data_IF_832774316949
#
_entry.id   IF_832774316949
#
_cell.length_a   1.000
_cell.length_b   1.000
_cell.length_c   1.000
_cell.angle_alpha   90.00
_cell.angle_beta   90.00
_cell.angle_gamma   90.00
#
_symmetry.space_group_name_H-M   'P 1'
#
loop_
_entity.id
_entity.type
_entity.pdbx_description
1 polymer ?
#
# COMPACT_ATOMS: atom_id res chain seq x y z
N UNK A 1 55.78 50.76 -22.90
CA UNK A 1 54.50 51.22 -23.52
C UNK A 1 53.73 49.54 -23.49
N UNK A 2 52.44 49.95 -23.28
CA UNK A 2 51.08 49.30 -23.52
C UNK A 2 51.15 47.38 -23.80
N UNK A 3 50.22 46.72 -23.41
CA UNK A 3 48.88 46.69 -22.68
C UNK A 3 49.06 44.88 -22.58
N UNK A 4 48.69 44.42 -21.14
CA UNK A 4 47.37 43.51 -20.87
C UNK A 4 47.25 42.44 -21.70
N UNK A 5 46.97 41.21 -20.85
CA UNK A 5 46.01 40.25 -20.46
C UNK A 5 45.43 39.59 -21.50
N UNK A 6 45.79 38.17 -21.37
CA UNK A 6 44.95 36.87 -21.66
C UNK A 6 45.65 35.49 -20.73
N UNK A 7 44.24 35.48 -20.17
CA UNK A 7 43.46 34.30 -20.01
C UNK A 7 43.52 33.60 -19.63
N UNK A 8 43.49 32.62 -18.17
CA UNK A 8 42.59 31.83 -17.52
C UNK A 8 41.48 31.64 -18.46
N UNK A 9 41.95 30.03 -19.03
CA UNK A 9 40.48 29.59 -19.42
C UNK A 9 41.04 28.28 -19.56
N UNK A 10 40.89 27.39 -18.42
CA UNK A 10 40.77 25.85 -18.23
C UNK A 10 40.11 25.46 -16.73
N UNK A 11 38.60 25.51 -16.42
CA UNK A 11 38.08 25.21 -15.44
C UNK A 11 36.26 25.18 -15.69
N UNK A 12 35.78 24.90 -16.57
CA UNK A 12 34.29 25.16 -16.61
C UNK A 12 33.41 24.14 -17.78
N UNK A 13 33.51 22.65 -17.78
CA UNK A 13 32.96 22.00 -18.60
C UNK A 13 32.95 20.89 -17.61
N UNK A 14 31.76 20.37 -16.75
CA UNK A 14 30.91 19.56 -16.38
C UNK A 14 29.91 20.25 -15.39
N UNK A 15 29.11 20.51 -15.23
CA UNK A 15 27.49 20.51 -14.56
C UNK A 15 26.62 20.71 -15.42
N UNK A 16 25.98 19.88 -15.96
CA UNK A 16 24.55 20.32 -16.68
C UNK A 16 24.77 18.95 -17.37
N UNK A 17 23.87 17.74 -16.38
CA UNK A 17 23.49 16.73 -16.90
C UNK A 17 22.51 15.95 -16.03
N UNK A 18 21.92 16.71 -15.01
CA UNK A 18 21.48 15.87 -14.17
C UNK A 18 19.58 16.29 -13.85
N UNK A 19 19.51 17.64 -14.53
CA UNK A 19 17.81 18.05 -14.27
C UNK A 19 16.76 17.43 -15.37
N UNK A 20 17.08 16.39 -16.50
CA UNK A 20 16.19 15.94 -17.33
C UNK A 20 15.75 13.89 -16.73
N UNK A 21 16.44 14.01 -16.06
CA UNK A 21 15.72 12.42 -15.69
C UNK A 21 14.59 12.23 -14.55
N UNK A 22 14.78 13.30 -13.64
CA UNK A 22 13.54 13.53 -12.60
C UNK A 22 12.39 14.24 -13.31
N UNK A 23 12.37 15.06 -13.91
CA UNK A 23 11.11 15.04 -14.57
C UNK A 23 10.16 14.13 -15.59
N UNK A 24 11.40 13.29 -16.67
CA UNK A 24 10.89 12.20 -17.71
C UNK A 24 10.19 11.18 -16.40
N UNK A 25 11.45 10.72 -15.31
CA UNK A 25 10.16 9.80 -14.29
C UNK A 25 8.65 10.13 -13.51
N UNK A 26 8.56 11.68 -13.46
CA UNK A 26 7.77 12.02 -12.60
C UNK A 26 6.47 12.83 -13.71
N UNK A 27 6.71 12.22 -15.04
CA UNK A 27 5.76 12.19 -16.01
C UNK A 27 5.40 10.59 -16.46
N UNK A 28 5.85 9.70 -15.88
CA UNK A 28 5.40 8.20 -16.01
C UNK A 28 4.21 7.28 -14.97
N UNK A 29 4.81 8.81 -13.07
CA UNK A 29 4.19 8.33 -12.28
C UNK A 29 3.59 9.21 -11.62
N UNK A 30 2.50 9.83 -12.06
CA UNK A 30 2.08 11.01 -11.59
C UNK A 30 1.23 11.03 -10.21
N UNK A 31 1.17 9.58 -9.96
CA UNK A 31 0.69 9.04 -8.23
C UNK A 31 2.02 9.89 -7.45
N UNK A 32 3.20 10.26 -7.98
CA UNK A 32 4.38 10.50 -7.01
C UNK A 32 4.50 12.04 -6.66
N UNK A 33 3.64 12.49 -7.70
CA UNK A 33 3.75 14.18 -7.19
C UNK A 33 2.35 14.27 -6.25
N UNK A 34 1.74 13.28 -5.82
CA UNK A 34 1.46 13.80 -5.00
C UNK A 34 1.59 13.06 -3.26
N UNK A 35 2.79 12.39 -3.25
CA UNK A 35 3.07 11.09 -2.26
C UNK A 35 2.80 10.28 -2.02
N UNK A 36 1.98 9.61 -3.09
CA UNK A 36 1.04 8.39 -2.96
C UNK A 36 2.03 7.47 -3.69
N UNK A 37 2.32 5.91 -3.12
CA UNK A 37 2.66 4.75 -3.34
C UNK A 37 1.42 4.14 -4.02
N UNK A 38 2.31 3.79 -5.34
CA UNK A 38 1.15 2.79 -5.92
C UNK A 38 2.02 1.11 -6.17
N UNK A 39 0.75 0.38 -5.31
CA UNK A 39 1.18 -1.10 -5.32
C UNK A 39 0.07 -2.06 -5.47
N UNK A 40 0.45 -3.29 -5.12
CA UNK A 40 -0.95 -3.94 -4.64
C UNK A 40 -0.40 -4.80 -3.60
N UNK A 41 -1.52 -5.29 -2.96
CA UNK A 41 -1.98 -6.66 -2.05
C UNK A 41 -1.43 -7.77 -2.80
N UNK A 42 -0.49 -8.52 -2.23
CA UNK A 42 -0.24 -9.52 -2.51
C UNK A 42 -1.08 -11.03 -3.05
N UNK A 43 -2.07 -10.94 -1.85
CA UNK A 43 -3.61 -11.38 -2.20
C UNK A 43 -4.27 -11.34 -2.96
N UNK A 44 -4.01 -10.11 -3.91
CA UNK A 44 -4.73 -10.34 -5.22
C UNK A 44 -4.26 -11.36 -5.84
N UNK A 45 -2.83 -12.13 -5.96
CA UNK A 45 -1.88 -12.99 -6.22
C UNK A 45 -2.09 -14.16 -6.07
N UNK A 46 -3.18 -14.45 -4.82
CA UNK A 46 -2.40 -15.22 -3.56
C UNK A 46 -2.65 -16.75 -4.51
N UNK A 47 -2.81 -17.27 -5.29
CA UNK A 47 -2.86 -18.57 -6.27
C UNK A 47 -1.69 -18.63 -6.75
N UNK A 48 -0.97 -17.69 -6.76
CA UNK A 48 0.68 -17.63 -6.85
C UNK A 48 1.19 -17.43 -5.54
N UNK A 49 2.87 -18.06 -6.10
CA UNK A 49 3.79 -18.03 -4.78
C UNK A 49 4.36 -16.22 -4.56
N UNK A 50 5.09 -15.66 -3.81
CA UNK A 50 4.68 -14.60 -3.76
C UNK A 50 6.29 -14.26 -4.37
N UNK A 51 6.70 -14.79 -5.01
CA UNK A 51 7.83 -14.72 -6.15
C UNK A 51 6.91 -13.77 -7.72
N UNK A 52 6.45 -15.20 -7.75
CA UNK A 52 5.06 -15.14 -9.41
C UNK A 52 4.05 -13.69 -8.91
N UNK A 53 3.71 -13.21 -7.55
CA UNK A 53 3.02 -12.20 -7.58
C UNK A 53 3.80 -10.92 -7.66
N UNK A 54 5.49 -11.10 -7.34
CA UNK A 54 6.11 -9.65 -7.27
C UNK A 54 6.49 -9.77 -9.09
N UNK A 55 6.22 -10.53 -9.97
CA UNK A 55 6.39 -10.83 -11.16
C UNK A 55 4.91 -9.86 -11.85
N UNK A 56 4.11 -10.38 -11.57
CA UNK A 56 2.64 -9.56 -11.89
C UNK A 56 2.79 -8.26 -11.24
N UNK A 57 3.09 -7.88 -10.13
CA UNK A 57 3.30 -6.61 -9.61
C UNK A 57 4.07 -6.01 -10.70
N UNK A 58 5.33 -6.09 -11.05
CA UNK A 58 6.31 -5.37 -11.82
C UNK A 58 5.36 -5.48 -13.55
N UNK A 59 5.47 -6.60 -13.97
CA UNK A 59 4.26 -6.36 -15.23
C UNK A 59 3.00 -5.86 -14.92
N UNK A 60 2.28 -4.96 -14.19
CA UNK A 60 1.23 -4.08 -13.59
C UNK A 60 1.94 -2.72 -13.65
N UNK A 61 2.85 -2.48 -14.05
CA UNK A 61 3.82 -1.19 -13.51
C UNK A 61 3.52 -0.86 -12.26
N UNK A 62 3.46 -1.56 -11.63
CA UNK A 62 3.32 -1.26 -10.04
C UNK A 62 5.16 -1.09 -9.67
N UNK A 63 5.77 -0.64 -7.93
CA UNK A 63 6.56 -0.48 -7.73
C UNK A 63 6.39 -1.14 -6.12
N UNK A 64 5.70 -1.12 -5.35
CA UNK A 64 5.21 -1.59 -3.86
C UNK A 64 4.26 -2.45 -4.02
N UNK A 65 4.47 -3.17 -2.80
CA UNK A 65 3.59 -5.26 -2.61
C UNK A 65 3.62 -4.37 -0.93
N UNK A 66 2.57 -4.98 -1.11
CA UNK A 66 1.83 -5.24 0.63
C UNK A 66 2.03 -7.11 0.51
N UNK A 67 2.52 -7.42 1.34
CA UNK A 67 2.82 -9.11 1.62
C UNK A 67 1.92 -9.35 2.37
N UNK A 68 0.79 -10.47 2.06
CA UNK A 68 -0.11 -10.83 3.55
C UNK A 68 0.21 -12.41 4.20
N UNK A 69 0.09 -12.51 5.45
CA UNK A 69 1.19 -14.07 5.78
C UNK A 69 0.25 -15.18 5.44
N UNK A 70 1.34 -16.09 4.81
CA UNK A 70 0.96 -17.58 4.47
C UNK A 70 1.53 -17.75 3.33
N UNK A 71 1.31 -17.07 2.42
CA UNK A 71 2.20 -16.71 1.01
C UNK A 71 3.18 -17.90 1.17
N UNK A 72 3.31 -18.53 0.43
CA UNK A 72 4.77 -19.68 -0.31
C UNK A 72 5.73 -18.64 -0.83
N UNK A 73 7.08 -18.65 -0.49
CA UNK A 73 7.55 -17.62 -1.15
C UNK A 73 8.05 -18.13 -2.60
N UNK A 74 8.43 -19.21 -2.92
CA UNK A 74 8.55 -19.67 -3.72
C UNK A 74 10.02 -19.64 -4.49
N UNK A 75 10.31 -19.32 -5.73
CA UNK A 75 11.43 -19.56 -6.28
C UNK A 75 12.35 -20.53 -5.57
N UNK A 76 11.99 -21.76 -5.36
CA UNK A 76 12.83 -22.78 -4.66
C UNK A 76 12.88 -22.85 -3.62
N UNK A 77 11.85 -21.75 -2.67
CA UNK A 77 11.77 -21.87 -1.39
C UNK A 77 9.98 -21.96 -0.85
N UNK A 78 9.84 -22.98 -0.05
CA UNK A 78 8.71 -23.28 0.35
C UNK A 78 8.14 -23.09 1.63
N UNK A 79 9.13 -22.05 2.62
CA UNK A 79 8.41 -21.48 3.58
C UNK A 79 7.54 -20.03 3.50
N UNK A 80 6.76 -19.82 4.15
CA UNK A 80 5.97 -19.07 4.03
C UNK A 80 6.00 -17.45 4.39
N UNK A 81 5.33 -16.19 4.49
CA UNK A 81 5.05 -15.44 4.35
C UNK A 81 4.97 -15.07 5.91
N UNK A 82 5.47 -15.10 6.81
CA UNK A 82 4.99 -14.87 7.99
C UNK A 82 6.15 -14.49 9.11
N UNK A 83 6.08 -14.29 10.54
CA UNK A 83 6.93 -13.62 11.59
C UNK A 83 8.06 -14.94 11.64
N UNK A 84 7.80 -16.15 11.44
CA UNK A 84 8.09 -17.44 11.49
C UNK A 84 9.23 -17.49 10.38
N UNK A 85 8.64 -16.86 9.43
CA UNK A 85 9.95 -17.23 8.25
C UNK A 85 11.30 -17.13 8.96
N UNK A 86 12.30 -18.01 8.45
CA UNK A 86 13.68 -18.48 8.76
C UNK A 86 14.57 -17.03 8.42
N UNK A 87 15.90 -16.90 8.89
CA UNK A 87 16.65 -15.84 8.70
C UNK A 87 17.26 -15.85 7.19
N UNK A 88 17.21 -17.15 6.14
CA UNK A 88 17.57 -17.55 5.19
C UNK A 88 16.66 -16.95 4.43
N UNK A 89 15.20 -17.40 4.46
CA UNK A 89 13.79 -17.05 3.64
C UNK A 89 13.68 -15.57 3.72
N UNK A 90 13.91 -14.97 4.99
CA UNK A 90 13.75 -13.09 5.51
C UNK A 90 14.77 -12.56 3.89
N UNK A 91 16.21 -13.21 3.80
CA UNK A 91 17.73 -12.70 3.24
C UNK A 91 16.94 -13.11 1.52
N UNK A 92 16.53 -14.35 1.27
CA UNK A 92 15.83 -14.83 -0.23
C UNK A 92 14.53 -13.44 -0.57
N UNK A 93 14.01 -13.31 0.39
CA UNK A 93 12.30 -12.30 0.01
C UNK A 93 13.55 -11.30 -0.11
N UNK A 94 14.35 -10.48 0.63
CA UNK A 94 14.76 -9.10 0.31
C UNK A 94 15.71 -8.72 -0.68
N UNK A 95 16.31 -10.24 -1.36
CA UNK A 95 17.08 -9.65 -2.54
C UNK A 95 15.91 -10.14 -3.69
N UNK A 96 14.57 -11.10 -3.85
CA UNK A 96 13.88 -10.99 -4.85
C UNK A 96 13.47 -9.83 -4.97
N UNK A 97 12.81 -9.17 -3.79
CA UNK A 97 12.20 -7.42 -3.77
C UNK A 97 13.33 -6.69 -4.88
N UNK A 98 14.92 -6.55 -3.94
CA UNK A 98 15.54 -5.70 -4.73
C UNK A 98 16.13 -5.94 -6.48
N UNK A 99 15.67 -7.49 -6.67
CA UNK A 99 15.68 -7.48 -7.99
C UNK A 99 15.44 -6.88 -9.00
N UNK A 100 13.60 -7.19 -8.70
CA UNK A 100 12.38 -7.06 -8.90
C UNK A 100 12.26 -5.25 -9.15
N UNK A 101 13.22 -4.28 -7.98
CA UNK A 101 13.04 -3.11 -8.06
C UNK A 101 11.63 -3.07 -7.67
N UNK A 102 11.19 -3.64 -6.18
CA UNK A 102 10.06 -3.88 -5.80
C UNK A 102 10.24 -3.23 -4.08
N UNK A 103 9.62 -2.27 -3.58
CA UNK A 103 9.52 -1.72 -2.39
C UNK A 103 8.23 -3.22 -1.47
N UNK A 104 8.81 -3.77 -0.34
CA UNK A 104 8.52 -4.29 0.39
C UNK A 104 7.57 -2.69 1.47
N UNK A 105 5.97 -2.34 1.39
CA UNK A 105 6.03 -1.57 2.40
C UNK A 105 4.68 -1.61 3.22
N UNK A 106 4.09 -2.86 2.93
CA UNK A 106 3.30 -2.73 4.04
C UNK A 106 3.34 -4.46 4.28
N UNK A 107 2.48 -4.82 5.22
CA UNK A 107 2.68 -6.40 5.50
C UNK A 107 1.21 -6.57 6.17
N UNK A 108 0.62 -7.93 5.63
CA UNK A 108 -1.60 -8.05 6.01
C UNK A 108 -2.51 -8.49 4.83
N UNK A 109 -3.13 -8.74 5.74
CA UNK A 109 -4.13 -8.44 7.29
C UNK A 109 -3.36 -9.17 8.12
N UNK A 110 -3.13 -8.91 9.30
CA UNK A 110 -2.38 -9.81 10.96
C UNK A 110 -3.47 -9.34 11.39
N UNK A 111 -3.70 -10.85 12.68
CA UNK A 111 -4.46 -11.05 13.51
C UNK A 111 -3.59 -11.31 14.65
N UNK A 112 -3.61 -11.16 15.74
CA UNK A 112 -2.43 -12.02 16.91
C UNK A 112 -3.63 -12.09 17.58
N UNK A 113 -2.99 -13.46 18.61
CA UNK A 113 -3.74 -14.08 19.86
C UNK A 113 -3.57 -13.25 21.08
N UNK A 114 -2.30 -12.89 21.13
CA UNK A 114 -1.83 -11.90 22.73
C UNK A 114 -0.76 -10.91 22.37
N UNK A 115 -0.19 -10.95 23.29
CA UNK A 115 0.73 -9.58 23.41
C UNK A 115 2.29 -9.87 22.95
N UNK A 116 2.46 -11.18 22.96
CA UNK A 116 3.87 -12.11 22.56
C UNK A 116 3.41 -12.14 21.07
N UNK A 117 2.93 -12.61 21.07
CA UNK A 117 1.97 -12.73 19.22
C UNK A 117 2.32 -11.20 18.38
N UNK A 118 1.73 -10.51 18.38
CA UNK A 118 1.93 -8.96 18.44
C UNK A 118 3.51 -8.19 18.11
N UNK A 119 3.82 -8.64 19.28
CA UNK A 119 5.75 -8.15 19.81
C UNK A 119 6.28 -8.93 18.81
N UNK A 120 5.98 -10.29 18.16
CA UNK A 120 6.84 -10.97 17.02
C UNK A 120 6.42 -10.29 15.49
N UNK A 121 5.10 -10.53 15.76
CA UNK A 121 4.70 -9.39 13.92
C UNK A 121 5.47 -7.89 13.92
N UNK A 122 5.55 -7.14 14.69
CA UNK A 122 6.21 -6.10 14.96
C UNK A 122 7.93 -6.22 14.63
N UNK A 123 8.36 -7.24 15.52
CA UNK A 123 9.89 -7.29 15.19
C UNK A 123 9.86 -8.14 13.70
N UNK A 124 9.25 -8.55 12.99
CA UNK A 124 9.39 -9.26 12.07
C UNK A 124 9.15 -8.19 10.86
N UNK A 125 8.21 -7.31 11.32
CA UNK A 125 7.97 -6.11 10.31
C UNK A 125 8.99 -5.50 10.35
N UNK A 126 9.69 -4.76 11.45
CA UNK A 126 11.16 -4.03 11.67
C UNK A 126 12.20 -4.39 10.87
N UNK A 127 12.69 -5.87 11.10
CA UNK A 127 13.46 -6.88 10.31
C UNK A 127 13.39 -6.65 8.72
N UNK A 128 12.29 -6.76 8.05
CA UNK A 128 11.76 -6.76 6.60
C UNK A 128 11.58 -5.72 6.14
N UNK A 129 12.07 -4.62 6.92
CA UNK A 129 11.72 -2.83 6.58
C UNK A 129 10.13 -2.56 6.28
N UNK A 130 9.21 -3.24 6.57
CA UNK A 130 7.52 -3.11 6.57
C UNK A 130 8.12 -1.50 7.32
N UNK A 131 6.82 -0.39 6.85
CA UNK A 131 6.54 0.52 7.84
C UNK A 131 5.41 0.78 7.79
N UNK A 132 4.01 -0.25 7.17
CA UNK A 132 2.62 -0.16 8.05
C UNK A 132 1.83 -1.45 7.91
N UNK A 133 1.71 -1.73 8.93
CA UNK A 133 0.84 -3.21 9.36
C UNK A 133 -0.32 -2.85 9.29
N UNK A 134 -1.04 -3.62 8.05
CA UNK A 134 -2.55 -3.92 8.07
C UNK A 134 -2.95 -4.76 9.13
N UNK A 135 -4.08 -4.48 10.08
CA UNK A 135 -4.34 -5.06 11.12
C UNK A 135 -5.69 -5.33 11.29
N UNK A 136 -6.43 -6.12 12.25
CA UNK A 136 -7.78 -6.50 12.47
C UNK A 136 -7.72 -6.95 14.09
N UNK A 137 -6.87 -5.68 14.82
CA UNK A 137 -6.75 -6.26 16.44
C UNK A 137 -8.16 -7.05 16.87
N UNK A 138 -8.30 -7.72 18.00
CA UNK A 138 -8.68 -7.61 19.11
C UNK A 138 -9.55 -6.64 20.02
N UNK A 139 -10.52 -5.97 20.43
CA UNK A 139 -10.42 -4.41 21.52
C UNK A 139 -9.18 -4.62 22.56
N UNK A 140 -9.24 -5.77 22.81
CA UNK A 140 -8.39 -5.93 23.97
C UNK A 140 -6.86 -5.72 23.69
N UNK A 141 -6.56 -6.11 22.57
CA UNK A 141 -4.84 -5.97 22.02
C UNK A 141 -4.90 -4.47 21.28
N UNK A 142 -5.78 -3.16 21.39
CA UNK A 142 -5.49 -2.03 20.46
C UNK A 142 -4.89 -1.39 21.45
N UNK A 143 -4.12 -1.42 22.35
CA UNK A 143 -3.17 -0.73 23.77
C UNK A 143 -2.04 -1.83 23.46
N UNK A 144 -2.02 -2.48 23.29
CA UNK A 144 -1.06 -3.34 22.91
C UNK A 144 -0.06 -2.81 21.26
N UNK A 145 -0.76 -3.03 20.57
CA UNK A 145 -0.63 -2.36 19.12
C UNK A 145 -0.20 -1.40 19.24
N UNK A 146 -1.08 -0.03 19.75
CA UNK A 146 -0.65 1.52 20.32
C UNK A 146 0.71 1.68 21.10
N UNK A 147 0.94 0.72 21.68
CA UNK A 147 2.28 1.03 22.56
C UNK A 147 3.34 0.23 21.37
N UNK A 148 3.02 -0.88 20.63
CA UNK A 148 4.03 -1.45 20.01
C UNK A 148 4.19 -0.67 18.68
N UNK A 149 3.48 0.50 17.98
CA UNK A 149 3.72 1.09 16.81
C UNK A 149 5.22 2.09 17.72
N UNK A 150 4.53 2.79 19.05
CA UNK A 150 5.74 3.96 19.54
C UNK A 150 7.31 3.49 19.26
N UNK A 151 7.28 1.51 20.15
CA UNK A 151 8.69 0.95 20.58
C UNK A 151 9.13 0.47 19.13
N UNK A 152 8.42 0.32 18.21
CA UNK A 152 8.89 -0.12 17.05
C UNK A 152 9.56 1.28 15.43
N UNK A 153 8.58 2.21 16.01
CA UNK A 153 8.68 3.08 14.85
C UNK A 153 7.84 2.42 13.74
N UNK A 154 6.72 1.90 13.81
CA UNK A 154 6.02 1.29 12.77
C UNK A 154 4.32 1.89 13.06
N UNK A 155 4.02 1.97 11.63
CA UNK A 155 2.40 2.32 11.97
C UNK A 155 1.76 0.92 11.94
N UNK A 156 0.59 1.12 12.46
CA UNK A 156 -0.46 -0.01 12.06
C UNK A 156 -1.72 0.65 11.81
N UNK A 157 -2.35 0.22 10.57
CA UNK A 157 -3.62 0.63 10.45
C UNK A 157 -4.42 -0.25 10.01
N UNK A 158 -5.51 -0.26 11.33
CA UNK A 158 -6.71 -1.19 11.17
C UNK A 158 -7.41 -0.85 9.53
N UNK A 159 -7.78 -2.24 9.22
CA UNK A 159 -8.68 -2.98 8.21
C UNK A 159 -10.04 -2.86 8.03
N UNK A 160 -11.07 -2.27 7.43
CA UNK A 160 -12.16 -2.59 7.41
C UNK A 160 -12.65 -3.85 6.38
N UNK A 161 -13.15 -4.81 6.85
CA UNK A 161 -13.80 -5.78 5.75
C UNK A 161 -15.62 -5.50 5.87
N UNK A 162 -16.13 -5.97 5.17
CA UNK A 162 -17.85 -5.26 4.99
C UNK A 162 -18.73 -5.92 6.25
N UNK A 163 -19.80 -5.43 6.62
CA UNK A 163 -20.79 -5.82 7.17
C UNK A 163 -20.81 -6.75 6.87
N UNK A 164 -21.01 -7.85 8.87
CA UNK A 164 -20.90 -7.85 9.89
C UNK A 164 -19.06 -8.04 10.07
N UNK A 165 -18.39 -7.15 9.70
CA UNK A 165 -17.25 -7.20 10.61
C UNK A 165 -16.82 -6.66 11.40
N UNK A 166 -16.08 -6.33 12.42
CA UNK A 166 -15.91 -5.39 14.03
C UNK A 166 -16.29 -4.17 13.03
N UNK A 167 -14.91 -3.51 12.51
CA UNK A 167 -14.45 -2.79 11.90
C UNK A 167 -14.81 -2.02 10.49
N UNK A 168 -15.85 -2.42 10.44
CA UNK A 168 -16.32 -2.48 8.86
C UNK A 168 -17.35 -1.07 8.88
N UNK A 169 -17.28 -0.03 9.60
CA UNK A 169 -17.72 1.28 9.52
C UNK A 169 -16.60 2.10 10.42
N UNK A 170 -16.77 3.64 9.71
CA UNK A 170 -15.52 4.41 9.86
C UNK A 170 -15.73 4.79 11.50
N UNK A 171 -17.26 4.76 12.26
CA UNK A 171 -17.32 5.29 13.93
C UNK A 171 -16.63 4.38 14.87
N UNK A 172 -16.52 2.97 14.11
CA UNK A 172 -15.71 1.55 14.68
C UNK A 172 -14.12 2.21 14.69
N UNK A 173 -13.56 2.41 13.87
CA UNK A 173 -12.32 2.92 13.57
C UNK A 173 -11.88 3.77 14.62
N UNK A 174 -12.52 5.36 13.96
CA UNK A 174 -12.14 6.02 14.93
C UNK A 174 -12.20 6.26 16.72
N UNK A 175 -13.47 5.06 17.22
CA UNK A 175 -13.10 5.11 18.37
C UNK A 175 -12.28 4.05 18.59
N UNK A 176 -11.50 3.12 17.97
CA UNK A 176 -10.52 2.22 18.45
C UNK A 176 -9.24 2.90 18.04
N UNK A 177 -9.48 3.97 17.95
CA UNK A 177 -7.70 4.83 17.93
C UNK A 177 -7.76 6.53 18.36
N UNK A 178 -9.14 6.52 19.56
CA UNK A 178 -9.01 7.25 20.38
C UNK A 178 -8.14 7.29 21.20
N UNK A 179 -7.26 8.30 21.77
CA UNK A 179 -6.16 8.39 22.79
C UNK A 179 -5.31 7.23 22.65
N UNK A 180 -5.25 6.79 21.44
CA UNK A 180 -3.83 5.95 21.12
C UNK A 180 -3.17 6.70 20.07
N UNK A 181 -1.85 5.77 20.12
CA UNK A 181 -0.24 6.29 19.17
C UNK A 181 -0.86 7.02 17.94
N UNK A 182 0.09 8.62 17.52
CA UNK A 182 -0.41 8.64 16.00
C UNK A 182 0.05 7.80 15.21
N UNK A 183 0.79 6.99 15.24
CA UNK A 183 1.03 5.70 14.59
C UNK A 183 -0.07 5.03 14.25
N UNK A 184 -1.24 4.54 14.64
CA UNK A 184 -1.92 4.04 14.92
C UNK A 184 -3.27 4.67 13.98
N UNK A 185 -3.53 3.80 12.92
CA UNK A 185 -4.57 4.30 11.98
C UNK A 185 -5.51 3.63 11.08
N UNK A 186 -5.86 3.93 10.01
CA UNK A 186 -6.71 2.89 9.11
C UNK A 186 -6.01 2.74 7.62
N UNK A 187 -6.40 1.06 7.41
CA UNK A 187 -6.30 0.56 6.16
C UNK A 187 -7.56 0.80 5.36
N UNK A 188 -7.82 2.20 4.90
CA UNK A 188 -9.10 1.79 4.42
C UNK A 188 -9.29 1.50 2.80
N UNK A 189 -10.09 0.20 3.11
CA UNK A 189 -10.95 -0.28 2.02
C UNK A 189 -12.17 0.09 1.50
N UNK A 190 -12.41 0.88 0.21
CA UNK A 190 -13.24 1.80 -0.12
C UNK A 190 -14.09 0.87 -0.92
N UNK A 191 -13.89 -0.56 -1.04
CA UNK A 191 -15.06 -1.27 -1.82
C UNK A 191 -16.08 -2.17 -0.37
N UNK A 192 -15.06 -2.44 0.21
CA UNK A 192 -15.92 -3.04 1.30
C UNK A 192 -16.83 -2.19 2.33
N UNK A 193 -16.79 -0.60 1.98
CA UNK A 193 -17.48 0.42 2.46
C UNK A 193 -19.14 0.38 1.36
N UNK A 194 -18.74 0.35 0.36
CA UNK A 194 -19.38 -0.05 -0.75
C UNK A 194 -20.57 -1.33 -0.78
N UNK A 195 -19.84 -1.96 -0.65
CA UNK A 195 -20.52 -3.65 -0.33
C UNK A 195 -21.46 -3.36 0.78
N UNK A 196 -20.68 -2.56 1.95
CA UNK A 196 -22.01 -2.37 3.47
C UNK A 196 -22.81 -1.02 3.22
N UNK A 197 -22.66 -0.95 1.62
CA UNK A 197 -23.99 0.69 1.41
C UNK A 197 -23.66 1.62 2.24
N UNK A 198 -22.12 1.66 2.60
CA UNK A 198 -21.54 2.78 3.19
C UNK A 198 -20.84 4.06 1.61
N UNK A 199 -21.07 4.79 2.05
CA UNK A 199 -20.65 6.39 0.78
C UNK A 199 -18.99 6.12 1.29
N UNK A 200 -18.28 5.83 0.61
CA UNK A 200 -16.63 5.84 0.73
C UNK A 200 -15.99 7.49 0.68
N UNK A 201 -16.63 8.37 -0.07
CA UNK A 201 -16.52 9.41 -0.08
C UNK A 201 -16.62 9.78 1.36
N UNK A 202 -17.96 9.67 2.08
CA UNK A 202 -17.98 10.41 3.36
C UNK A 202 -17.17 9.32 4.82
N UNK A 203 -16.92 8.31 4.15
CA UNK A 203 -16.33 7.49 5.23
C UNK A 203 -14.64 7.92 5.38
N UNK A 204 -13.90 8.64 4.25
CA UNK A 204 -12.59 9.19 3.73
C UNK A 204 -13.00 9.88 4.83
N UNK A 205 -13.61 11.09 4.81
CA UNK A 205 -13.67 12.40 4.97
C UNK A 205 -13.96 12.50 6.44
N UNK A 206 -14.62 10.98 7.20
CA UNK A 206 -15.02 11.39 8.84
C UNK A 206 -13.63 10.24 9.05
N UNK A 207 -12.59 10.04 8.55
CA UNK A 207 -11.59 9.46 8.78
C UNK A 207 -10.45 10.44 8.58
N UNK A 208 -10.33 11.32 8.24
CA UNK A 208 -9.80 12.51 8.43
C UNK A 208 -8.15 12.45 8.90
N UNK A 209 -7.08 12.87 8.75
CA UNK A 209 -5.94 12.60 9.77
C UNK A 209 -5.73 11.30 10.11
N UNK A 210 -6.41 10.03 9.51
CA UNK A 210 -6.31 8.93 10.62
C UNK A 210 -5.59 7.57 9.27
N UNK A 211 -5.91 7.97 7.72
CA UNK A 211 -5.95 7.36 6.78
C UNK A 211 -4.04 6.61 6.78
N UNK A 212 -3.81 5.90 6.55
CA UNK A 212 -2.33 5.44 6.49
C UNK A 212 -1.83 4.74 5.16
N UNK A 213 -2.74 4.09 4.97
CA UNK A 213 -3.17 2.97 3.80
C UNK A 213 -4.16 2.68 2.68
N UNK A 214 -4.68 2.35 2.39
CA UNK A 214 -5.86 2.07 1.59
C UNK A 214 -5.74 0.96 0.51
N UNK A 215 -6.39 -0.05 0.98
CA UNK A 215 -6.39 -1.28 -0.25
C UNK A 215 -7.73 -0.38 -1.58
N UNK A 216 -7.52 -0.29 -2.62
CA UNK A 216 -8.10 -0.09 -3.32
C UNK A 216 -8.61 -0.90 -4.15
N UNK A 217 -10.02 -0.44 -4.49
CA UNK A 217 -11.02 -1.15 -5.42
C UNK A 217 -11.86 -0.49 -6.06
N UNK A 218 -12.46 -0.79 -7.23
CA UNK A 218 -13.66 -0.75 -7.79
C UNK A 218 -14.65 -1.81 -7.90
N UNK A 219 -15.92 -1.39 -7.94
CA UNK A 219 -17.08 -2.93 -7.44
C UNK A 219 -18.01 -2.38 -8.81
N UNK A 220 -18.68 -3.29 -8.80
CA UNK A 220 -19.28 -3.76 -9.76
C UNK A 220 -20.78 -3.04 -9.89
N UNK A 221 -21.03 -3.22 -8.45
CA UNK A 221 -22.38 -2.53 -7.53
C UNK A 221 -21.85 -1.97 -6.38
N UNK A 222 -22.79 -1.54 -5.88
CA UNK A 222 -22.60 -0.17 -4.67
C UNK A 222 -24.00 -1.18 -3.82
N UNK A 223 -24.05 -1.33 -2.56
CA UNK A 223 -24.63 -1.81 -1.87
C UNK A 223 -25.37 -3.54 -1.48
N UNK A 224 -24.45 -4.13 -2.60
CA UNK A 224 -24.40 -5.66 -2.35
C UNK A 224 -23.41 -6.14 -2.00
N UNK A 225 -23.22 -7.28 -1.24
CA UNK A 225 -22.09 -7.44 -0.45
C UNK A 225 -21.48 -8.87 -1.78
N UNK A 226 -22.19 -9.13 -2.47
CA UNK A 226 -21.88 -10.06 -3.72
C UNK A 226 -21.23 -8.94 -4.76
N UNK A 227 -21.13 -8.09 -4.94
CA UNK A 227 -20.23 -6.93 -5.62
C UNK A 227 -18.95 -7.39 -5.55
N UNK A 228 -18.28 -7.82 -7.15
CA UNK A 228 -17.26 -8.08 -7.48
C UNK A 228 -16.17 -7.15 -7.75
N UNK A 229 -14.83 -7.12 -7.85
CA UNK A 229 -14.07 -6.14 -8.27
C UNK A 229 -14.44 -6.01 -9.72
N UNK A 230 -14.01 -4.99 -9.97
CA UNK A 230 -13.36 -4.24 -11.66
C UNK A 230 -12.49 -3.47 -11.96
N UNK A 231 -12.34 -3.28 -13.27
CA UNK A 231 -11.12 -2.33 -13.91
C UNK A 231 -11.25 -1.04 -12.93
N UNK A 232 -10.73 -0.13 -12.46
CA UNK A 232 -11.00 1.19 -11.71
C UNK A 232 -11.56 2.11 -12.58
N UNK A 233 -12.49 2.88 -12.25
CA UNK A 233 -13.13 4.23 -13.20
C UNK A 233 -14.19 3.17 -13.59
N UNK A 234 -14.58 2.05 -14.15
CA UNK A 234 -15.40 1.44 -14.79
C UNK A 234 -16.31 0.95 -13.90
N UNK A 235 -16.63 1.23 -12.63
CA UNK A 235 -17.40 0.65 -11.48
C UNK A 235 -18.23 1.47 -10.85
N UNK A 236 -18.55 1.27 -9.82
CA UNK A 236 -19.67 2.28 -9.03
C UNK A 236 -18.95 2.86 -8.24
N UNK A 237 -17.54 2.90 -7.96
CA UNK A 237 -16.76 3.61 -6.95
C UNK A 237 -17.12 5.15 -7.82
N UNK A 238 -17.31 6.29 -6.82
CA UNK A 238 -17.19 7.55 -6.89
C UNK A 238 -15.53 7.85 -7.27
N UNK A 239 -15.15 7.34 -8.15
CA UNK A 239 -13.55 7.65 -7.86
C UNK A 239 -12.70 8.62 -8.41
N UNK A 240 -13.95 9.54 -8.89
CA UNK A 240 -12.71 10.99 -9.01
C UNK A 240 -12.95 11.34 -7.72
N UNK A 241 -13.95 11.45 -7.00
CA UNK A 241 -14.35 12.38 -5.54
C UNK A 241 -13.59 11.77 -4.57
N UNK A 242 -13.67 9.77 -4.55
CA UNK A 242 -12.67 9.65 -3.54
C UNK A 242 -10.85 10.00 -3.69
N UNK A 243 -10.31 10.05 -5.32
CA UNK A 243 -9.02 11.14 -5.23
C UNK A 243 -8.89 12.49 -5.05
N UNK A 244 -10.46 13.25 -5.18
CA UNK A 244 -10.40 14.49 -4.43
C UNK A 244 -10.14 14.46 -3.49
N UNK A 245 -10.73 13.73 -2.92
CA UNK A 245 -11.26 13.87 -0.87
C UNK A 245 -9.42 12.96 -0.08
N UNK A 246 -9.01 11.77 -1.21
CA UNK A 246 -7.26 11.76 -0.84
C UNK A 246 -6.55 13.33 -0.71
N UNK A 247 -6.76 13.73 -1.98
CA UNK A 247 -6.08 15.08 -2.10
C UNK A 247 -6.13 15.64 -1.38
N UNK A 248 -7.28 16.30 -1.23
CA UNK A 248 -7.73 17.17 -0.14
C UNK A 248 -7.49 17.03 1.50
N UNK A 249 -6.98 16.01 1.90
CA UNK A 249 -6.03 15.56 3.04
C UNK A 249 -5.02 15.39 2.91
N UNK A 250 -4.57 15.74 1.45
CA UNK A 250 -3.08 15.82 1.50
C UNK A 250 -2.51 13.88 2.45
N UNK A 251 -3.55 13.04 1.57
CA UNK A 251 -2.84 11.71 2.17
C UNK A 251 -1.72 11.09 1.55
N UNK A 252 -1.25 10.75 1.98
CA UNK A 252 0.51 10.38 2.32
C UNK A 252 0.93 8.26 2.30
N UNK A 253 0.44 7.84 1.80
CA UNK A 253 0.42 6.33 1.76
C UNK A 253 0.56 5.48 0.78
N UNK A 254 0.04 4.26 1.07
CA UNK A 254 -0.21 3.17 -0.24
C UNK A 254 -1.45 3.00 -0.53
N UNK A 255 -1.94 3.35 -2.18
CA UNK A 255 -2.60 2.53 -2.48
C UNK A 255 -2.16 1.29 -2.92
N UNK A 256 -2.83 0.43 -2.31
CA UNK A 256 -2.71 -1.10 -2.62
C UNK A 256 -3.89 -1.68 -3.49
N UNK A 257 -3.37 -2.17 -4.53
CA UNK A 257 -4.61 -2.69 -5.72
C UNK A 257 -4.76 -4.38 -4.93
N UNK A 258 -6.05 -4.19 -4.43
CA UNK A 258 -6.71 -5.42 -4.15
C UNK A 258 -7.76 -6.04 -4.85
N UNK A 259 -7.22 -6.71 -5.73
CA UNK A 259 -8.20 -7.29 -6.65
C UNK A 259 -9.04 -8.60 -6.96
N UNK A 260 -9.87 -8.44 -5.78
CA UNK A 260 -10.61 -9.85 -5.80
C UNK A 260 -11.85 -10.51 -6.81
N UNK A 261 -11.01 -10.61 -7.87
CA UNK A 261 -11.77 -11.02 -8.98
C UNK A 261 -11.25 -11.44 -10.11
N UNK A 262 -11.70 -12.72 -10.96
CA UNK A 262 -10.30 -13.23 -11.91
C UNK A 262 -9.25 -13.96 -11.64
N UNK A 263 -9.52 -14.76 -10.50
CA UNK A 263 -7.92 -14.85 -9.63
C UNK A 263 -6.99 -15.91 -10.00
N UNK A 264 -6.87 -16.81 -11.39
CA UNK A 264 -6.04 -17.36 -12.38
C UNK A 264 -5.59 -16.56 -13.08
N UNK A 265 -6.35 -15.23 -13.69
CA UNK A 265 -5.59 -14.48 -14.76
C UNK A 265 -6.24 -12.67 -14.31
N UNK A 266 -5.65 -12.41 -13.28
CA UNK A 266 -5.87 -10.84 -13.03
C UNK A 266 -4.96 -9.89 -13.23
N UNK A 267 -3.63 -10.38 -13.33
CA UNK A 267 -3.14 -9.24 -13.69
C UNK A 267 -2.67 -8.01 -14.68
N UNK A 268 -3.87 -9.02 -16.14
CA UNK A 268 -4.28 -7.63 -17.16
C UNK A 268 -5.45 -6.95 -16.23
N UNK A 269 -6.22 -7.38 -15.62
CA UNK A 269 -7.14 -6.57 -14.88
C UNK A 269 -6.27 -5.55 -13.89
N UNK A 270 -5.59 -5.99 -12.88
CA UNK A 270 -4.69 -4.93 -12.37
C UNK A 270 -4.49 -3.89 -13.38
N UNK A 271 -3.29 -4.27 -14.10
CA UNK A 271 -2.58 -3.44 -14.95
C UNK A 271 -3.65 -2.21 -15.95
N UNK A 272 -5.08 -2.56 -16.15
CA UNK A 272 -5.57 -2.01 -16.72
C UNK A 272 -6.60 -0.95 -15.55
N UNK A 273 -6.71 -1.33 -14.46
CA UNK A 273 -6.48 -0.43 -13.05
C UNK A 273 -6.00 0.71 -12.56
N UNK A 274 -4.53 0.36 -13.06
CA UNK A 274 -3.51 0.72 -12.85
C UNK A 274 -3.35 2.32 -13.95
N UNK A 275 -3.51 1.66 -15.25
CA UNK A 275 -3.66 2.37 -16.36
C UNK A 275 -4.69 3.64 -15.93
N UNK A 276 -5.95 3.29 -15.74
CA UNK A 276 -7.13 4.11 -15.44
C UNK A 276 -7.00 5.52 -14.40
N UNK A 277 -6.41 4.89 -13.23
CA UNK A 277 -6.09 5.52 -12.36
C UNK A 277 -5.17 6.59 -12.68
N UNK A 278 -3.87 6.27 -12.94
CA UNK A 278 -2.71 7.68 -14.07
C UNK A 278 -3.15 8.48 -14.70
N UNK A 279 -4.26 7.53 -15.69
CA UNK A 279 -4.97 8.64 -16.42
C UNK A 279 -5.88 9.75 -16.11
N UNK A 280 -6.66 9.34 -14.67
CA UNK A 280 -7.79 10.16 -13.98
C UNK A 280 -6.30 11.09 -13.23
N UNK A 281 -5.49 10.65 -12.38
CA UNK A 281 -4.28 11.95 -12.00
C UNK A 281 -3.84 12.41 -13.07
N UNK A 282 -3.87 12.60 -14.36
CA UNK A 282 -3.08 13.69 -14.99
C UNK A 282 -4.16 14.93 -15.62
N UNK A 283 -5.90 14.50 -14.80
CA UNK A 283 -6.66 15.22 -15.57
C UNK A 283 -6.37 16.63 -14.51
#
# INVERSE_FOLDING_TARGET
MKKEIYCLLIAAVCFFMTACSSSKQLAQYPEEKLDWKLGAQAYTFRLFSFAEALDKIQASDLRFVEAFPGQTIGAGNEETFTYDLSAEGREMVKQLLKEKGITLHAYGVVGAKDAQEWEKVFAFAKDMGVKVITCEPEEEHLDIVSALCDKYDIQAAIHNHPNPSHYWNPDVLLKALEGRSPRMGAAVDVGHWMRSGLDPVECLKKLEGHILHSHFKDLNAFGDKKAHDVHWGTGELPIDAVIAELKRQKFKGMLSAEYEYNWENNQPDVQTSVRNLRALLKK
#
